data_IF_366001667793
#
_entry.id   IF_366001667793
#
_cell.length_a   1.000
_cell.length_b   1.000
_cell.length_c   1.000
_cell.angle_alpha   90.00
_cell.angle_beta   90.00
_cell.angle_gamma   90.00
#
_symmetry.space_group_name_H-M   'P 1'
#
loop_
_entity.id
_entity.type
_entity.pdbx_description
1 polymer ?
#
# COMPACT_ATOMS: atom_id res chain seq x y z
N UNK A 1 -5.58 -45.98 35.27
CA UNK A 1 -5.46 -45.00 34.46
C UNK A 1 -5.44 -43.69 34.93
N UNK A 2 -5.17 -42.81 34.18
CA UNK A 2 -5.00 -41.61 35.02
C UNK A 2 -4.31 -40.86 33.35
N UNK A 3 -5.98 -40.20 33.42
CA UNK A 3 -6.51 -39.48 32.53
C UNK A 3 -5.77 -37.83 32.49
N UNK A 4 -4.91 -37.92 31.11
CA UNK A 4 -4.30 -36.36 31.03
C UNK A 4 -5.56 -35.49 30.48
N UNK A 5 -5.64 -34.48 30.62
CA UNK A 5 -5.98 -33.98 30.62
C UNK A 5 -5.46 -32.24 29.61
N UNK A 6 -5.58 -32.60 28.45
CA UNK A 6 -4.91 -31.16 27.34
C UNK A 6 -5.49 -30.20 27.05
N UNK A 7 -4.81 -29.29 28.17
CA UNK A 7 -5.36 -28.17 27.90
C UNK A 7 -4.75 -27.50 26.83
N UNK A 8 -5.51 -27.34 25.52
CA UNK A 8 -4.95 -26.58 24.68
C UNK A 8 -5.34 -25.33 24.56
N UNK A 9 -3.91 -24.49 24.95
CA UNK A 9 -4.18 -23.03 25.04
C UNK A 9 -4.04 -22.25 23.30
N UNK A 10 -5.41 -22.01 23.05
CA UNK A 10 -5.45 -21.36 21.87
C UNK A 10 -4.77 -19.74 21.99
N UNK A 11 -3.66 -19.75 21.86
CA UNK A 11 -3.16 -18.12 21.36
C UNK A 11 -3.90 -17.78 20.40
N UNK A 12 -4.98 -16.84 21.06
CA UNK A 12 -5.61 -16.40 20.18
C UNK A 12 -4.41 -15.12 19.91
N UNK A 13 -3.62 -15.15 19.20
CA UNK A 13 -2.22 -13.91 18.53
C UNK A 13 -2.87 -12.41 18.18
N UNK A 14 -3.89 -11.75 18.59
CA UNK A 14 -4.14 -10.47 18.32
C UNK A 14 -3.14 -9.63 18.45
N UNK A 15 -2.02 -9.82 18.02
CA UNK A 15 -0.64 -8.94 17.32
C UNK A 15 -1.70 -7.36 17.15
N UNK A 16 -2.22 -6.97 18.06
CA UNK A 16 -2.66 -5.73 17.47
C UNK A 16 -1.33 -4.94 17.37
N UNK A 17 -0.80 -4.02 16.25
CA UNK A 17 0.10 -3.44 15.91
C UNK A 17 0.29 -2.32 16.92
N UNK A 18 1.58 -2.27 17.80
CA UNK A 18 2.46 -1.43 18.96
C UNK A 18 2.28 -0.33 18.08
N UNK A 19 1.36 0.87 18.47
CA UNK A 19 2.19 1.95 18.17
C UNK A 19 3.16 2.72 18.28
N UNK A 20 3.60 3.04 16.87
CA UNK A 20 5.28 3.28 16.63
C UNK A 20 5.71 4.39 17.53
N UNK A 21 6.44 3.80 18.16
CA UNK A 21 6.94 4.57 19.12
C UNK A 21 8.46 5.62 18.53
N UNK A 22 8.08 6.72 17.57
CA UNK A 22 9.11 7.44 17.97
C UNK A 22 7.96 8.84 18.20
N UNK A 23 8.96 9.84 18.24
CA UNK A 23 8.36 11.54 18.54
C UNK A 23 8.70 12.34 17.19
N UNK A 24 7.77 13.45 16.82
CA UNK A 24 8.35 14.14 15.51
C UNK A 24 9.59 15.24 16.64
N UNK A 25 10.95 14.97 15.59
CA UNK A 25 11.53 16.22 16.33
C UNK A 25 11.59 17.44 15.39
N UNK A 26 11.01 18.75 16.05
CA UNK A 26 10.88 20.01 15.74
C UNK A 26 11.98 20.56 14.73
N UNK A 27 12.97 20.19 15.33
CA UNK A 27 14.59 21.15 15.18
C UNK A 27 14.65 20.58 13.71
N UNK A 28 14.76 18.96 13.82
CA UNK A 28 14.66 18.25 12.24
C UNK A 28 13.52 18.53 11.58
N UNK A 29 12.34 18.52 11.52
CA UNK A 29 11.08 19.25 11.14
C UNK A 29 11.41 20.95 10.50
N UNK A 30 12.00 21.44 11.07
CA UNK A 30 12.75 22.74 10.66
C UNK A 30 13.68 22.92 9.43
N UNK A 31 14.89 21.77 9.69
CA UNK A 31 15.52 21.96 9.11
C UNK A 31 15.41 21.13 7.70
N UNK A 32 14.31 20.30 7.57
CA UNK A 32 13.65 19.71 6.43
C UNK A 32 13.11 20.84 5.65
N UNK A 33 11.92 21.59 6.29
CA UNK A 33 11.13 22.79 5.95
C UNK A 33 12.04 23.57 5.22
N UNK A 34 13.27 24.41 5.65
CA UNK A 34 14.45 24.86 5.14
C UNK A 34 15.05 24.57 3.94
N UNK A 35 15.31 23.11 3.58
CA UNK A 35 15.64 22.75 2.42
C UNK A 35 14.32 22.90 1.54
N UNK A 36 13.28 22.81 2.00
CA UNK A 36 12.04 22.12 1.18
C UNK A 36 12.02 24.05 0.71
N UNK A 37 12.38 24.96 1.06
CA UNK A 37 12.15 26.34 0.98
C UNK A 37 13.73 26.70 -0.26
N UNK A 38 14.56 26.13 0.30
CA UNK A 38 15.74 27.04 -0.50
C UNK A 38 15.47 25.81 -1.86
N UNK A 39 15.33 24.72 -1.86
CA UNK A 39 15.05 24.25 -3.35
C UNK A 39 13.15 24.76 -4.18
N UNK A 40 12.80 25.91 -3.75
CA UNK A 40 11.76 26.39 -4.11
C UNK A 40 10.52 25.58 -4.55
N UNK A 41 10.35 24.72 -3.68
CA UNK A 41 9.14 23.27 -3.44
C UNK A 41 8.25 23.78 -2.50
N UNK A 42 7.87 24.74 -1.65
CA UNK A 42 7.13 25.14 -0.46
C UNK A 42 6.20 25.97 -1.21
N UNK A 43 5.47 25.83 -2.36
CA UNK A 43 4.76 26.41 -3.31
C UNK A 43 3.48 25.33 -3.77
N UNK A 44 2.17 26.08 -3.86
CA UNK A 44 1.21 25.47 -4.61
C UNK A 44 1.48 25.13 -5.95
N UNK A 45 1.21 23.39 -6.01
CA UNK A 45 1.30 23.28 -7.39
C UNK A 45 -0.01 22.53 -8.27
N UNK A 46 -0.39 22.99 -9.35
CA UNK A 46 -1.30 22.78 -9.85
C UNK A 46 -1.31 21.23 -11.12
N UNK A 47 -2.22 20.11 -10.25
CA UNK A 47 -1.38 18.77 -10.98
C UNK A 47 -3.17 18.46 -11.48
N UNK A 48 -3.94 19.17 -11.96
CA UNK A 48 -5.26 19.29 -12.87
C UNK A 48 -6.24 18.83 -11.96
N UNK A 49 -5.90 18.38 -10.44
CA UNK A 49 -6.85 18.18 -9.78
C UNK A 49 -7.93 19.58 -9.41
N UNK A 50 -9.20 19.25 -8.52
CA UNK A 50 -10.21 21.15 -8.20
C UNK A 50 -9.58 21.50 -7.59
N UNK A 51 -7.97 21.80 -6.94
CA UNK A 51 -7.52 22.21 -5.95
C UNK A 51 -5.52 22.04 -5.99
N UNK A 52 -4.68 23.35 -5.79
CA UNK A 52 -3.57 22.89 -5.78
C UNK A 52 -3.12 22.14 -4.82
N UNK A 53 -1.95 21.14 -5.53
CA UNK A 53 -1.16 20.74 -4.40
C UNK A 53 -0.13 20.96 -3.52
N UNK A 54 0.25 20.65 -2.72
CA UNK A 54 1.82 20.88 -1.66
C UNK A 54 2.47 19.35 -1.63
N UNK A 55 3.71 20.08 -1.23
CA UNK A 55 4.54 18.96 -1.25
C UNK A 55 4.34 18.51 -0.28
N UNK A 56 4.29 16.91 0.09
CA UNK A 56 4.05 16.54 1.47
C UNK A 56 5.12 15.16 1.38
N UNK A 57 6.09 15.52 2.73
CA UNK A 57 7.29 14.72 3.22
C UNK A 57 7.59 14.64 4.51
N UNK A 58 7.75 13.19 5.09
CA UNK A 58 7.59 12.41 6.26
C UNK A 58 9.15 11.53 6.27
N UNK A 59 10.05 11.65 7.30
CA UNK A 59 11.32 10.87 7.18
C UNK A 59 11.45 10.86 8.60
N UNK A 60 11.40 9.11 9.12
CA UNK A 60 11.28 8.65 9.88
C UNK A 60 13.59 8.07 9.82
N UNK A 61 14.36 8.98 11.14
CA UNK A 61 15.88 8.67 11.24
C UNK A 61 15.62 7.44 12.40
N UNK A 62 15.90 6.39 12.08
CA UNK A 62 15.79 5.51 12.53
C UNK A 62 17.52 4.64 13.32
N UNK A 63 18.20 5.66 12.75
CA UNK A 63 19.95 5.17 13.41
C UNK A 63 20.08 5.54 14.95
N UNK A 64 18.94 5.87 15.61
CA UNK A 64 19.38 6.14 16.76
C UNK A 64 17.36 5.52 17.44
N UNK A 65 17.27 6.05 18.21
CA UNK A 65 16.25 6.35 19.21
C UNK A 65 15.29 6.94 18.03
N UNK A 66 14.31 6.38 17.39
CA UNK A 66 13.52 6.95 16.07
C UNK A 66 12.77 8.56 16.49
N UNK A 67 12.98 9.50 15.53
CA UNK A 67 12.72 10.59 15.74
C UNK A 67 11.43 10.74 13.95
N UNK A 68 11.01 11.93 14.12
CA UNK A 68 10.32 11.92 12.77
C UNK A 68 10.53 13.52 12.38
N UNK A 69 10.84 13.48 11.04
CA UNK A 69 10.46 14.86 10.79
C UNK A 69 9.69 15.17 9.38
N UNK A 70 9.05 16.24 9.46
CA UNK A 70 7.84 16.22 8.63
C UNK A 70 7.51 17.67 8.06
N UNK A 71 6.52 17.56 6.43
CA UNK A 71 6.47 18.96 5.83
C UNK A 71 4.91 18.67 5.42
N UNK A 72 4.18 19.14 5.64
CA UNK A 72 2.33 18.85 5.39
C UNK A 72 2.38 17.23 5.11
N UNK A 73 2.99 16.45 6.37
CA UNK A 73 2.92 15.04 6.34
C UNK A 73 1.29 14.48 6.78
N UNK A 74 0.31 15.25 7.00
CA UNK A 74 -1.11 14.80 6.76
C UNK A 74 -1.64 15.22 5.67
N UNK A 75 -1.66 15.66 4.47
CA UNK A 75 -2.33 15.82 3.53
C UNK A 75 -2.12 14.80 2.04
N UNK A 76 -3.41 14.35 2.33
CA UNK A 76 -3.99 13.55 1.41
C UNK A 76 -3.98 13.68 0.22
N UNK A 77 -2.97 12.75 -0.45
CA UNK A 77 -3.03 13.13 -1.98
C UNK A 77 -3.03 11.64 -2.82
N UNK A 78 -3.22 11.49 -4.08
CA UNK A 78 -2.97 10.93 -4.62
C UNK A 78 -1.61 10.27 -4.74
N UNK A 79 -2.16 8.77 -4.54
CA UNK A 79 -0.46 8.15 -4.15
C UNK A 79 -0.16 7.90 -5.48
N UNK A 80 -0.18 7.50 -6.81
CA UNK A 80 0.01 6.84 -7.62
C UNK A 80 0.51 5.40 -7.69
N UNK A 81 1.71 4.61 -7.93
CA UNK A 81 1.68 3.32 -7.51
C UNK A 81 2.03 3.08 -5.85
N UNK A 82 2.21 3.90 -5.01
CA UNK A 82 2.59 3.75 -3.85
C UNK A 82 1.37 2.69 -2.71
N UNK A 83 0.30 3.13 -3.74
CA UNK A 83 -0.68 2.20 -2.62
C UNK A 83 -0.67 0.92 -3.22
N UNK A 84 0.24 0.44 -4.47
CA UNK A 84 0.33 -1.54 -4.34
C UNK A 84 1.17 -1.47 -2.81
N UNK A 85 2.04 -1.02 -2.05
CA UNK A 85 2.37 -1.38 -0.90
C UNK A 85 1.60 -1.97 0.40
N UNK A 86 -0.01 -1.33 0.20
CA UNK A 86 -1.07 -1.46 0.77
C UNK A 86 -1.62 -2.78 0.45
N UNK A 87 -1.62 -2.96 -0.83
CA UNK A 87 -2.18 -4.31 -1.42
C UNK A 87 -1.40 -5.51 -0.35
N UNK A 88 0.15 -5.33 -0.92
CA UNK A 88 1.13 -6.56 -0.65
C UNK A 88 0.92 -6.78 0.67
N UNK A 89 0.79 -5.67 1.62
CA UNK A 89 1.11 -6.07 3.09
C UNK A 89 -0.19 -6.39 3.10
N UNK A 90 -1.52 -6.20 2.73
CA UNK A 90 -2.87 -6.82 2.61
C UNK A 90 -2.45 -8.90 2.19
N UNK A 91 -1.87 -8.91 1.37
CA UNK A 91 -1.78 -9.94 0.63
C UNK A 91 -0.43 -10.96 2.07
N UNK A 92 0.45 -10.46 1.92
CA UNK A 92 1.13 -11.01 2.97
C UNK A 92 0.64 -11.66 4.35
N UNK A 93 -0.10 -10.27 4.98
CA UNK A 93 -1.25 -10.55 6.35
C UNK A 93 -1.74 -11.95 5.80
N UNK A 94 -2.66 -12.22 4.89
CA UNK A 94 -3.54 -13.20 5.04
C UNK A 94 -2.48 -14.86 4.33
N UNK A 95 -1.17 -14.57 3.57
CA UNK A 95 -0.44 -15.33 3.57
C UNK A 95 0.36 -15.95 5.43
N UNK A 96 0.64 -14.65 6.01
CA UNK A 96 1.30 -15.46 7.04
C UNK A 96 -0.15 -16.28 8.20
N UNK A 97 -1.56 -15.21 8.28
CA UNK A 97 -2.36 -15.77 8.73
C UNK A 97 -3.09 -16.87 8.55
N UNK A 98 -2.39 -17.88 7.31
CA UNK A 98 -2.64 -19.13 6.86
C UNK A 98 -3.79 -19.09 5.61
N UNK A 99 -4.25 -17.81 5.43
CA UNK A 99 -5.71 -18.24 4.28
C UNK A 99 -4.97 -18.55 2.84
N UNK A 100 -3.94 -17.88 2.31
CA UNK A 100 -3.30 -18.25 1.22
C UNK A 100 -1.93 -18.61 1.43
N UNK A 101 -1.66 -19.64 0.09
CA UNK A 101 -0.27 -19.48 0.14
C UNK A 101 0.60 -19.11 -0.95
N UNK A 102 2.03 -18.65 -1.13
CA UNK A 102 2.25 -17.68 -2.47
C UNK A 102 2.72 -18.57 -3.54
N UNK A 103 2.18 -19.81 -3.53
CA UNK A 103 2.34 -20.90 -4.22
C UNK A 103 0.59 -21.04 -4.84
N UNK A 104 -0.16 -20.45 -4.19
CA UNK A 104 -1.25 -20.70 -4.68
C UNK A 104 -1.55 -19.84 -5.83
N UNK A 105 -2.25 -20.78 -7.29
CA UNK A 105 -2.21 -20.64 -8.31
C UNK A 105 -3.15 -19.57 -8.55
N UNK A 106 -3.27 -18.86 -9.74
CA UNK A 106 -3.90 -17.56 -9.97
C UNK A 106 -4.09 -17.60 -11.32
N UNK A 107 -5.48 -17.37 -11.59
CA UNK A 107 -5.73 -17.74 -13.10
C UNK A 107 -6.07 -15.51 -13.73
N UNK A 108 -5.21 -15.18 -14.48
CA UNK A 108 -5.39 -14.07 -14.65
C UNK A 108 -6.71 -13.86 -15.95
N UNK A 109 -7.60 -12.82 -15.23
CA UNK A 109 -8.92 -12.58 -16.14
C UNK A 109 -9.09 -11.57 -16.44
N UNK A 110 -9.74 -10.77 -17.55
CA UNK A 110 -10.00 -9.97 -17.91
C UNK A 110 -11.12 -9.52 -16.98
N UNK A 111 -11.52 -8.41 -16.71
CA UNK A 111 -10.22 -6.77 -17.80
C UNK A 111 -8.97 -6.49 -16.63
N UNK A 112 -8.55 -7.71 -16.15
CA UNK A 112 -7.00 -6.92 -14.92
C UNK A 112 -6.51 -7.02 -15.78
N UNK A 113 -6.06 -7.29 -17.18
CA UNK A 113 -5.02 -7.40 -18.19
C UNK A 113 -4.70 -6.13 -18.63
N UNK A 114 -3.90 -5.24 -17.76
CA UNK A 114 -4.44 -3.69 -18.79
C UNK A 114 -3.14 -3.09 -18.97
N UNK A 115 -1.95 -3.75 -18.75
CA UNK A 115 -0.96 -3.47 -19.14
C UNK A 115 -0.40 -3.39 -20.86
N UNK A 116 -0.19 -2.79 -21.25
CA UNK A 116 0.12 -2.44 -22.79
C UNK A 116 1.88 -2.85 -23.07
N UNK A 117 2.72 -2.15 -21.95
CA UNK A 117 4.14 -1.93 -21.95
C UNK A 117 4.70 -2.90 -20.85
N UNK A 118 5.92 -3.23 -20.51
CA UNK A 118 7.11 -2.70 -19.25
C UNK A 118 7.65 -1.86 -19.15
N UNK A 119 6.82 -1.61 -17.81
CA UNK A 119 7.78 -0.27 -17.37
C UNK A 119 9.25 -0.22 -16.87
N UNK A 120 9.59 -1.17 -16.75
CA UNK A 120 11.52 -1.91 -16.61
C UNK A 120 11.59 -2.56 -18.07
N UNK A 121 11.72 -1.63 -19.17
CA UNK A 121 11.91 -2.21 -20.30
C UNK A 121 13.33 -3.53 -20.45
N UNK A 122 14.33 -3.31 -19.56
CA UNK A 122 14.84 -4.50 -19.60
C UNK A 122 14.65 -5.83 -19.20
N UNK A 123 13.68 -6.23 -18.09
CA UNK A 123 12.84 -7.29 -17.59
C UNK A 123 12.41 -8.46 -18.63
N UNK A 124 13.00 -9.38 -18.35
CA UNK A 124 12.27 -10.33 -19.98
C UNK A 124 10.85 -11.03 -19.50
N UNK A 125 10.04 -10.69 -18.14
CA UNK A 125 9.26 -11.19 -17.70
C UNK A 125 8.14 -10.81 -19.00
N UNK A 126 7.01 -11.74 -19.13
CA UNK A 126 5.97 -10.97 -19.98
C UNK A 126 4.80 -10.37 -19.85
N UNK A 127 4.20 -9.40 -19.83
CA UNK A 127 3.09 -9.01 -19.68
C UNK A 127 2.12 -10.08 -19.30
N UNK A 128 1.69 -10.12 -18.26
CA UNK A 128 0.00 -10.60 -17.95
C UNK A 128 -1.18 -10.55 -19.10
N UNK A 129 -1.80 -11.77 -19.52
CA UNK A 129 -2.91 -11.51 -20.68
C UNK A 129 -3.94 -12.35 -19.84
N UNK A 130 -5.26 -12.19 -19.58
CA UNK A 130 -6.15 -13.39 -19.81
C UNK A 130 -6.18 -14.75 -20.06
N UNK A 131 -6.16 -15.28 -19.15
CA UNK A 131 -6.19 -16.86 -18.75
C UNK A 131 -4.32 -17.48 -18.31
N UNK A 132 -3.41 -16.33 -18.43
CA UNK A 132 -2.25 -16.64 -17.67
C UNK A 132 -2.77 -17.47 -16.55
N UNK A 133 -1.82 -18.61 -16.15
CA UNK A 133 -1.74 -19.24 -14.78
C UNK A 133 -0.37 -18.74 -14.12
N UNK A 134 -0.43 -17.73 -12.79
CA UNK A 134 0.43 -17.77 -12.18
C UNK A 134 0.37 -17.94 -10.88
N UNK A 135 1.14 -17.44 -9.56
CA UNK A 135 1.17 -17.71 -8.59
C UNK A 135 1.12 -16.19 -7.78
N UNK A 136 0.63 -15.81 -6.44
CA UNK A 136 0.51 -15.38 -5.93
C UNK A 136 1.77 -14.09 -5.78
N UNK A 137 2.68 -15.13 -5.81
CA UNK A 137 4.33 -14.89 -5.37
C UNK A 137 4.93 -14.54 -6.52
N UNK A 138 4.91 -14.58 -7.88
CA UNK A 138 4.82 -14.09 -9.52
C UNK A 138 3.95 -13.00 -9.07
N UNK A 139 3.01 -12.64 -8.27
CA UNK A 139 2.12 -11.15 -8.98
C UNK A 139 2.72 -10.54 -8.04
N UNK A 140 2.79 -10.74 -6.48
CA UNK A 140 3.69 -9.77 -5.84
C UNK A 140 4.76 -9.14 -6.24
N UNK A 141 5.55 -9.89 -6.95
CA UNK A 141 7.21 -9.86 -7.71
C UNK A 141 7.04 -8.98 -8.53
N UNK A 142 5.92 -8.96 -9.65
CA UNK A 142 5.72 -8.11 -11.06
C UNK A 142 4.96 -6.73 -10.10
N UNK A 143 4.14 -7.18 -9.22
CA UNK A 143 3.55 -5.18 -8.59
C UNK A 143 4.36 -5.15 -8.16
N UNK A 144 5.67 -5.46 -7.19
CA UNK A 144 6.48 -4.07 -7.09
C UNK A 144 7.65 -4.16 -7.02
N UNK A 145 8.25 -4.92 -8.20
CA UNK A 145 9.69 -4.75 -8.89
C UNK A 145 8.98 -3.88 -10.18
N UNK A 146 8.02 -4.01 -10.76
CA UNK A 146 7.76 -3.26 -12.24
C UNK A 146 6.41 -2.56 -11.85
N UNK A 147 6.26 -1.95 -10.97
CA UNK A 147 4.71 -1.42 -10.62
C UNK A 147 3.90 -1.71 -11.45
N UNK A 148 4.02 -2.96 -11.43
CA UNK A 148 2.85 -3.72 -12.80
C UNK A 148 1.14 -3.66 -12.42
N UNK A 149 0.36 -3.11 -13.22
CA UNK A 149 -0.92 -2.60 -12.64
C UNK A 149 -1.90 -4.04 -12.97
N UNK A 150 -1.20 -4.69 -13.81
CA UNK A 150 -2.03 -5.91 -13.90
C UNK A 150 -2.44 -6.97 -12.86
N UNK A 151 -1.07 -7.19 -12.27
CA UNK A 151 -0.60 -7.69 -11.13
C UNK A 151 -0.84 -7.07 -9.74
N UNK A 152 -1.22 -5.93 -9.87
CA UNK A 152 -1.94 -4.93 -8.61
C UNK A 152 -3.53 -5.35 -8.78
N UNK A 153 -4.41 -5.58 -9.96
CA UNK A 153 -5.27 -5.61 -10.48
C UNK A 153 -6.17 -7.04 -10.15
N UNK A 154 -5.43 -7.98 -10.26
CA UNK A 154 -5.58 -9.41 -9.55
C UNK A 154 -4.95 -9.16 -8.11
N UNK A 155 -4.16 -9.05 -7.42
CA UNK A 155 -3.78 -9.06 -5.78
C UNK A 155 -4.87 -8.20 -5.11
N UNK A 156 -5.53 -6.89 -5.74
CA UNK A 156 -6.62 -6.75 -5.06
C UNK A 156 -8.01 -7.30 -5.07
N UNK A 157 -8.24 -8.15 -6.23
CA UNK A 157 -9.09 -9.13 -6.41
C UNK A 157 -9.16 -10.15 -4.94
N UNK A 158 -7.67 -10.93 -4.76
CA UNK A 158 -7.45 -11.90 -4.13
C UNK A 158 -7.81 -11.02 -2.40
N UNK A 159 -6.88 -10.06 -2.37
CA UNK A 159 -7.04 -8.97 -0.78
C UNK A 159 -8.32 -8.59 -0.46
N UNK A 160 -8.76 -8.70 -1.70
CA UNK A 160 -10.52 -7.51 -1.37
C UNK A 160 -9.90 -6.16 -0.79
N UNK A 161 -10.64 -5.29 -1.58
CA UNK A 161 -10.69 -3.90 -0.66
C UNK A 161 -10.87 -3.69 0.69
N UNK A 162 -12.31 -3.96 0.84
CA UNK A 162 -12.19 -4.08 2.46
C UNK A 162 -11.38 -4.82 3.40
N UNK A 163 -10.59 -5.51 3.11
CA UNK A 163 -9.56 -6.04 3.86
C UNK A 163 -8.12 -5.21 4.06
N UNK A 164 -7.88 -4.72 2.78
CA UNK A 164 -7.06 -3.69 2.59
C UNK A 164 -7.17 -2.71 3.43
N UNK A 165 -8.40 -2.12 3.39
CA UNK A 165 -8.50 -0.70 4.30
C UNK A 165 -9.15 -1.27 5.91
N UNK A 166 -9.48 -2.44 5.85
CA UNK A 166 -9.36 -2.60 7.47
C UNK A 166 -8.01 -3.02 7.96
N UNK A 167 -7.38 -3.31 7.31
CA UNK A 167 -5.96 -3.01 7.64
C UNK A 167 -5.30 -1.79 7.68
N UNK A 168 -5.25 -1.27 7.00
CA UNK A 168 -5.27 0.09 6.71
C UNK A 168 -5.54 1.08 8.19
N UNK A 169 -7.10 0.85 8.44
CA UNK A 169 -7.60 1.34 9.40
C UNK A 169 -6.72 0.46 11.25
N UNK A 170 -6.66 -0.54 10.73
CA UNK A 170 -6.43 -1.27 12.08
C UNK A 170 -4.86 -0.78 12.54
N UNK A 171 -4.09 -0.23 11.50
CA UNK A 171 -2.63 0.55 12.18
C UNK A 171 -2.82 2.14 12.14
N UNK A 172 -3.58 2.46 12.21
CA UNK A 172 -4.35 4.04 12.70
C UNK A 172 -3.88 4.96 11.57
N UNK A 173 -4.04 4.35 10.42
CA UNK A 173 -3.96 5.06 9.43
C UNK A 173 -5.30 5.25 8.60
N UNK A 174 -6.08 6.13 8.82
CA UNK A 174 -7.42 6.63 8.67
C UNK A 174 -7.64 7.87 7.98
N UNK A 175 -8.21 7.24 6.63
CA UNK A 175 -8.25 7.91 5.51
C UNK A 175 -7.09 7.51 4.51
N UNK A 176 -6.27 7.06 4.38
CA UNK A 176 -5.62 6.31 3.47
C UNK A 176 -6.60 4.84 3.16
N UNK A 177 -6.60 5.22 2.02
CA UNK A 177 -7.39 4.10 1.24
C UNK A 177 -6.92 3.13 -0.22
N UNK A 178 -7.40 1.80 -0.34
CA UNK A 178 -7.42 1.71 -2.03
C UNK A 178 -8.66 1.63 -2.47
N UNK A 179 -9.22 1.98 -3.10
CA UNK A 179 -10.56 2.58 -3.56
C UNK A 179 -10.82 2.13 -5.15
N UNK A 180 -9.56 1.81 -6.07
CA UNK A 180 -9.56 1.45 -7.16
C UNK A 180 -8.60 0.86 -7.99
N UNK A 181 -9.27 -0.40 -8.81
CA UNK A 181 -8.36 -0.70 -9.50
C UNK A 181 -7.48 0.47 -10.65
N UNK A 182 -6.45 -0.12 -11.61
CA UNK A 182 -6.32 0.72 -12.96
C UNK A 182 -6.85 -0.05 -13.87
N UNK A 183 -8.16 0.84 -13.80
CA UNK A 183 -9.50 0.56 -14.87
C UNK A 183 -10.16 2.31 -14.99
N UNK A 184 -10.69 1.91 -16.00
CA UNK A 184 -11.87 2.74 -16.29
C UNK A 184 -12.86 2.51 -15.58
N UNK A 185 -13.38 3.81 -14.38
CA UNK A 185 -14.25 3.49 -13.69
C UNK A 185 -15.87 2.80 -13.69
N UNK A 186 -16.20 2.25 -15.23
CA UNK A 186 -17.80 1.89 -15.42
C UNK A 186 -16.85 0.34 -15.51
N UNK A 187 -15.80 -0.17 -14.91
CA UNK A 187 -15.27 -1.11 -15.47
C UNK A 187 -14.86 -2.18 -14.04
N UNK A 188 -14.95 -0.83 -13.18
CA UNK A 188 -15.12 -1.13 -11.67
C UNK A 188 -15.97 -2.13 -10.82
N UNK A 189 -15.88 -2.78 -9.46
CA UNK A 189 -16.73 -3.37 -9.17
C UNK A 189 -17.59 -2.83 -8.38
N UNK A 190 -18.92 -3.25 -8.56
CA UNK A 190 -20.32 -2.70 -8.30
C UNK A 190 -19.60 -1.29 -6.89
N UNK A 191 -20.02 -0.47 -6.73
CA UNK A 191 -19.85 0.53 -5.74
C UNK A 191 -18.51 1.63 -5.58
N UNK A 192 -17.34 1.03 -6.65
CA UNK A 192 -16.09 1.66 -6.81
C UNK A 192 -16.26 2.92 -8.08
N UNK A 193 -17.71 2.96 -9.05
CA UNK A 193 -17.69 3.30 -10.30
C UNK A 193 -17.57 4.56 -9.87
N UNK A 194 -18.38 5.32 -8.46
CA UNK A 194 -18.43 6.69 -7.78
C UNK A 194 -17.63 7.01 -6.43
N UNK A 195 -17.19 6.13 -5.86
CA UNK A 195 -16.33 6.40 -5.06
C UNK A 195 -15.26 7.45 -5.26
N UNK A 196 -14.80 8.09 -4.31
CA UNK A 196 -13.97 9.09 -4.27
C UNK A 196 -12.52 8.50 -4.55
N UNK A 197 -11.07 8.65 -5.29
CA UNK A 197 -10.08 8.45 -5.47
C UNK A 197 -9.40 7.65 -4.29
N UNK A 198 -8.40 6.67 -4.66
CA UNK A 198 -7.37 5.95 -3.59
C UNK A 198 -6.30 7.13 -3.53
N UNK A 199 -6.23 7.86 -1.90
CA UNK A 199 -5.37 8.65 -1.29
C UNK A 199 -4.68 8.03 -0.46
N UNK A 200 -3.31 8.67 0.33
CA UNK A 200 -2.71 8.29 1.19
C UNK A 200 -2.16 9.71 1.82
N UNK A 201 -1.12 10.18 2.58
CA UNK A 201 -0.22 10.67 3.00
C UNK A 201 1.25 10.33 3.57
N UNK A 202 2.28 11.21 3.73
CA UNK A 202 3.50 11.07 3.40
C UNK A 202 3.88 10.55 5.16
N UNK A 203 3.46 10.77 6.23
CA UNK A 203 3.05 10.26 7.29
C UNK A 203 2.53 8.76 7.28
N UNK A 204 1.62 7.96 6.63
CA UNK A 204 1.09 6.79 6.76
C UNK A 204 1.91 6.15 5.97
N UNK A 205 2.54 6.50 4.79
CA UNK A 205 3.46 6.04 3.77
C UNK A 205 4.71 5.40 4.31
N UNK A 206 5.22 6.63 5.48
CA UNK A 206 6.75 6.85 6.06
C UNK A 206 6.54 5.39 7.25
N UNK A 207 5.25 5.43 8.06
CA UNK A 207 5.18 4.50 9.15
C UNK A 207 4.96 3.16 8.67
N UNK A 208 4.36 2.87 7.34
CA UNK A 208 3.90 1.08 6.83
C UNK A 208 5.91 0.95 6.35
N UNK A 209 6.55 2.00 6.40
CA UNK A 209 8.51 1.44 5.84
C UNK A 209 8.97 1.23 7.01
N UNK A 210 8.68 1.71 8.42
CA UNK A 210 9.51 1.96 9.41
C UNK A 210 9.08 0.88 10.60
#
# INVERSE_FOLDING_TARGET
MRWMLFFMLMVTGSSFAQPLAFKTDRKFSRALGNIVKEVGLDSNFNVGENLPEQLSIAVIDFTRAPVMAAVNENNFIYPASVYKMYVAMEILKQVSEGQYSLQRVYVVRSPNDVDKTREVSSDPRPLLRNGDTVTVNYLLDLMITRSDNSAANCLIDIARRKNINATLAANGWTGSEVTRKFLPRKMEDPGYDSIRGTETNARHAAEFLY
#
